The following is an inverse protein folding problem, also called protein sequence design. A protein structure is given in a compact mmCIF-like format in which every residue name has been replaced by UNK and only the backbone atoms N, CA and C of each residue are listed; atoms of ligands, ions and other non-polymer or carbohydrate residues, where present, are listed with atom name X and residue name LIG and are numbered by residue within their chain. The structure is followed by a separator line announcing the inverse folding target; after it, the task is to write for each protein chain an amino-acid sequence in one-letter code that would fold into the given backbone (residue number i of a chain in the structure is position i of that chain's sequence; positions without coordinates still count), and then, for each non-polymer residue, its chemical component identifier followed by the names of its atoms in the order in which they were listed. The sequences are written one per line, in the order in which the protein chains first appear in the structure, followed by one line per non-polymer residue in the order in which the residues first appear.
data_IF_962466389481
#
_entry.id   IF_962466389481
#
_cell.length_a   1.000
_cell.length_b   1.000
_cell.length_c   1.000
_cell.angle_alpha   90.00
_cell.angle_beta   90.00
_cell.angle_gamma   90.00
#
_symmetry.space_group_name_H-M   'P 1'
#
loop_
_entity.id
_entity.type
_entity.pdbx_description
1 polymer ?
#
# COMPACT_ATOMS: atom_id res chain seq x y z
N UNK A 1 4.45 10.67 -14.73
CA UNK A 1 4.19 9.92 -13.60
C UNK A 1 3.35 10.47 -12.42
N UNK A 2 2.28 9.42 -11.94
CA UNK A 2 1.45 9.79 -10.90
C UNK A 2 2.07 9.89 -9.15
N UNK A 3 1.61 11.19 -8.58
CA UNK A 3 1.88 10.40 -6.93
C UNK A 3 0.90 10.32 -6.42
N UNK A 4 1.08 8.90 -5.55
CA UNK A 4 -0.45 8.46 -5.15
C UNK A 4 -0.01 8.43 -3.22
N UNK A 5 -0.78 9.33 -2.67
CA UNK A 5 -1.23 9.16 -1.28
C UNK A 5 -1.93 8.30 -0.55
N UNK A 6 -1.97 7.59 0.69
CA UNK A 6 -3.02 6.73 0.90
C UNK A 6 -3.63 6.30 2.44
N UNK A 7 -4.26 6.51 3.06
CA UNK A 7 -3.80 6.08 4.46
C UNK A 7 -5.33 4.86 4.69
N UNK A 8 -4.64 3.80 6.01
CA UNK A 8 -5.08 2.78 6.75
C UNK A 8 -4.65 3.00 7.84
N UNK A 9 -5.81 2.31 9.55
CA UNK A 9 -5.19 1.97 10.35
C UNK A 9 -4.77 0.73 10.40
N UNK A 10 -4.02 0.60 11.35
CA UNK A 10 -3.37 -0.73 11.98
C UNK A 10 -3.76 -1.01 13.24
N UNK A 11 -4.04 -2.20 13.62
CA UNK A 11 -4.52 -3.00 15.12
C UNK A 11 -3.31 -2.67 16.30
N UNK A 12 -3.79 -2.02 17.33
CA UNK A 12 -2.94 -2.01 18.19
C UNK A 12 -2.14 -3.35 18.85
N UNK A 13 -2.84 -3.98 18.47
CA UNK A 13 -1.75 -5.59 18.39
C UNK A 13 -1.39 -6.02 17.49
N UNK A 14 -0.95 -5.49 16.68
CA UNK A 14 -0.43 -6.12 15.60
C UNK A 14 0.81 -5.10 14.59
N UNK A 15 1.07 -3.95 15.62
CA UNK A 15 1.86 -2.91 15.08
C UNK A 15 3.25 -3.58 15.06
N UNK A 16 3.53 -4.11 16.18
CA UNK A 16 5.17 -4.37 16.06
C UNK A 16 5.78 -5.43 15.23
N UNK A 17 4.34 -6.88 14.67
CA UNK A 17 4.68 -7.85 13.90
C UNK A 17 4.35 -7.32 12.57
N UNK A 18 3.39 -5.96 12.36
CA UNK A 18 3.41 -5.39 11.27
C UNK A 18 4.71 -4.88 10.53
N UNK A 19 5.51 -4.08 11.16
CA UNK A 19 6.12 -3.35 11.03
C UNK A 19 7.83 -4.65 11.40
N UNK A 20 7.79 -5.36 11.75
CA UNK A 20 8.94 -6.65 11.82
C UNK A 20 8.86 -7.30 10.42
N UNK A 21 7.68 -7.75 9.82
CA UNK A 21 6.94 -8.32 8.61
C UNK A 21 7.79 -7.45 7.45
N UNK A 22 7.56 -6.29 7.49
CA UNK A 22 8.19 -5.24 6.43
C UNK A 22 9.85 -4.86 6.71
N UNK A 23 10.63 -5.31 7.44
CA UNK A 23 11.84 -5.66 7.49
C UNK A 23 12.56 -6.12 6.40
N UNK A 24 11.56 -7.32 5.79
CA UNK A 24 11.96 -8.44 5.10
C UNK A 24 10.94 -8.47 4.31
N UNK A 25 10.27 -8.18 3.23
CA UNK A 25 9.27 -8.25 2.44
C UNK A 25 9.71 -9.20 1.48
N UNK A 26 8.82 -10.25 1.08
CA UNK A 26 9.21 -11.33 0.13
C UNK A 26 9.89 -10.46 -1.26
N UNK A 27 11.05 -11.43 -1.79
CA UNK A 27 11.46 -10.53 -2.88
C UNK A 27 10.63 -11.04 -4.49
N UNK A 28 9.29 -11.68 -3.86
CA UNK A 28 8.65 -12.11 -5.24
C UNK A 28 7.44 -10.46 -5.35
N UNK A 29 7.45 -10.33 -4.12
CA UNK A 29 6.21 -9.40 -3.79
C UNK A 29 7.31 -7.94 -4.07
N UNK A 30 8.33 -7.43 -3.89
CA UNK A 30 8.83 -6.39 -4.36
C UNK A 30 9.08 -6.51 -5.80
N UNK A 31 9.32 -7.58 -6.13
CA UNK A 31 9.04 -7.73 -8.13
C UNK A 31 8.18 -7.28 -7.95
N UNK A 32 6.98 -7.22 -8.28
CA UNK A 32 5.40 -7.71 -8.40
C UNK A 32 5.48 -6.07 -8.07
N UNK A 33 5.76 -5.29 -7.41
CA UNK A 33 5.43 -3.97 -7.16
C UNK A 33 6.13 -3.05 -8.22
N UNK A 34 7.57 -3.85 -8.87
CA UNK A 34 8.16 -2.83 -9.56
C UNK A 34 7.56 -3.57 -10.71
N UNK A 35 7.24 -4.52 -11.52
CA UNK A 35 6.89 -4.83 -12.87
C UNK A 35 5.19 -4.11 -13.10
N UNK A 36 4.77 -3.68 -11.63
CA UNK A 36 3.11 -2.96 -11.91
C UNK A 36 3.72 -1.52 -12.02
N UNK A 37 4.81 -0.73 -12.34
CA UNK A 37 5.47 0.45 -12.47
C UNK A 37 5.39 1.31 -11.20
N UNK A 38 5.32 0.83 -9.76
CA UNK A 38 5.33 1.39 -8.80
C UNK A 38 6.84 1.96 -8.41
N UNK A 39 7.22 3.20 -8.17
CA UNK A 39 8.90 3.34 -7.61
C UNK A 39 8.57 4.11 -6.30
N UNK A 40 9.33 4.39 -5.43
CA UNK A 40 9.67 5.13 -4.13
C UNK A 40 8.31 4.93 -3.01
N UNK A 41 8.16 3.98 -3.11
CA UNK A 41 7.00 3.44 -1.96
C UNK A 41 7.28 3.54 -0.93
N UNK A 42 6.80 3.68 0.14
CA UNK A 42 7.32 4.42 1.44
C UNK A 42 5.55 4.39 2.55
N UNK A 43 5.90 3.30 3.49
CA UNK A 43 4.92 3.34 4.67
C UNK A 43 5.50 4.34 5.56
N UNK A 44 5.05 5.07 6.27
CA UNK A 44 5.00 5.68 7.36
C UNK A 44 4.40 5.38 8.47
N UNK A 45 4.55 5.23 9.92
CA UNK A 45 3.01 5.35 10.92
C UNK A 45 3.13 6.36 11.98
N UNK A 46 1.88 6.29 12.71
CA UNK A 46 2.06 7.50 13.81
C UNK A 46 0.70 6.75 14.55
N UNK A 47 0.88 6.41 15.82
CA UNK A 47 0.33 5.45 16.43
C UNK A 47 -0.53 4.27 16.13
N UNK A 48 -1.99 4.36 15.84
CA UNK A 48 -2.29 3.61 14.95
C UNK A 48 -2.68 3.50 13.15
N UNK A 49 -2.01 4.65 12.52
CA UNK A 49 -2.39 5.09 11.26
C UNK A 49 -0.96 4.42 10.25
N UNK A 50 -1.05 4.32 9.39
CA UNK A 50 -0.42 4.39 8.04
C UNK A 50 -0.61 4.89 7.42
N UNK A 51 0.61 5.86 7.11
CA UNK A 51 0.27 6.77 5.76
C UNK A 51 1.19 5.86 4.68
N UNK A 52 1.03 5.76 3.73
CA UNK A 52 2.03 5.31 2.48
C UNK A 52 1.82 6.51 1.11
N UNK A 53 2.61 6.57 0.59
CA UNK A 53 3.30 6.91 -0.78
C UNK A 53 3.67 6.27 -1.51
N UNK A 54 3.85 6.54 -3.18
CA UNK A 54 4.07 5.80 -4.40
C UNK A 54 4.23 6.40 -5.06
N UNK A 55 5.09 6.28 -6.50
CA UNK A 55 4.93 6.73 -7.62
C UNK A 55 4.73 5.94 -8.89
N UNK A 56 3.54 6.25 -9.59
CA UNK A 56 3.16 5.29 -10.47
C UNK A 56 3.65 6.12 -11.79
N UNK A 57 4.53 5.26 -12.32
CA UNK A 57 5.52 5.63 -14.15
C UNK A 57 4.67 4.93 -15.05
N UNK A 58 3.55 4.16 -14.95
CA UNK A 58 2.96 3.36 -16.11
C UNK A 58 2.13 3.90 -17.21
N UNK A 59 1.57 3.82 -18.01
CA UNK A 59 0.46 4.33 -18.39
C UNK A 59 -1.09 3.79 -18.36
N UNK A 60 -1.28 2.88 -17.68
CA UNK A 60 -2.79 2.40 -16.66
C UNK A 60 -2.73 2.04 -15.78
N UNK A 61 -2.90 2.58 -14.77
CA UNK A 61 -3.10 2.68 -13.46
C UNK A 61 -3.69 1.26 -13.25
N UNK A 62 -5.06 1.48 -13.28
CA UNK A 62 -6.06 0.37 -13.32
C UNK A 62 -5.46 -1.06 -13.65
N UNK A 63 -5.19 -1.01 -14.92
CA UNK A 63 -4.57 -2.44 -15.41
C UNK A 63 -3.17 -2.54 -14.88
N UNK A 64 -2.46 -2.33 -14.24
CA UNK A 64 -1.23 -2.28 -13.16
C UNK A 64 -2.08 -2.66 -12.07
N UNK A 65 -2.55 -2.13 -11.83
CA UNK A 65 -3.34 -2.68 -10.14
C UNK A 65 -4.22 -3.83 -9.90
N UNK A 66 -4.79 -3.66 -11.17
CA UNK A 66 -5.70 -5.68 -11.21
C UNK A 66 -4.72 -6.58 -11.71
N UNK A 67 -3.00 -6.56 -12.35
CA UNK A 67 -2.50 -7.37 -12.37
C UNK A 67 -1.70 -7.75 -11.05
N UNK A 68 -1.34 -6.62 -10.27
CA UNK A 68 -0.76 -7.00 -8.95
C UNK A 68 -1.74 -7.65 -8.04
N UNK A 69 -3.09 -7.53 -8.27
CA UNK A 69 -4.08 -7.89 -7.25
C UNK A 69 -4.46 -8.99 -7.85
N UNK A 70 -3.90 -9.63 -8.77
CA UNK A 70 -3.77 -11.34 -9.38
C UNK A 70 -2.86 -12.11 -8.95
N UNK A 71 -1.54 -11.50 -8.92
CA UNK A 71 -0.37 -11.87 -8.08
C UNK A 71 -0.50 -13.10 -7.15
N UNK A 72 -0.22 -14.02 -7.27
CA UNK A 72 -0.03 -15.05 -6.28
C UNK A 72 0.68 -14.80 -5.31
N UNK A 73 1.72 -14.54 -4.95
CA UNK A 73 2.59 -13.71 -4.19
C UNK A 73 2.05 -12.76 -3.46
N UNK A 74 1.42 -11.85 -4.10
CA UNK A 74 1.20 -10.35 -3.39
C UNK A 74 0.03 -10.93 -2.70
N UNK A 75 -0.90 -11.91 -2.90
CA UNK A 75 -2.17 -12.15 -3.03
C UNK A 75 -2.21 -12.86 -0.97
N UNK A 76 -0.98 -13.91 -1.35
CA UNK A 76 -0.03 -14.81 -0.06
C UNK A 76 0.19 -13.70 0.76
N UNK A 77 0.61 -12.57 0.58
CA UNK A 77 1.42 -11.33 1.59
C UNK A 77 0.39 -10.35 2.07
N UNK A 78 -0.78 -10.30 1.00
CA UNK A 78 -1.70 -9.66 1.69
C UNK A 78 -2.94 -10.90 2.87
N UNK A 79 -2.80 -11.92 2.90
CA UNK A 79 -3.75 -12.87 3.76
C UNK A 79 -3.05 -12.81 4.70
N UNK A 80 -1.79 -12.07 5.10
CA UNK A 80 -1.00 -11.56 6.28
C UNK A 80 -1.43 -10.32 6.65
N UNK A 81 -1.41 -9.77 5.73
CA UNK A 81 -1.16 -7.99 5.99
C UNK A 81 -2.88 -7.48 6.34
N UNK A 82 -3.86 -7.59 5.38
CA UNK A 82 -5.00 -7.46 6.05
C UNK A 82 -5.71 -7.37 6.95
N UNK A 83 -5.80 -8.77 7.54
CA UNK A 83 -6.15 -8.47 8.82
C UNK A 83 -5.57 -7.66 10.29
N UNK A 84 -4.58 -6.97 9.92
CA UNK A 84 -3.48 -6.32 10.92
C UNK A 84 -4.16 -4.85 10.42
N UNK A 85 -4.53 -4.82 9.47
CA UNK A 85 -5.43 -3.45 8.71
C UNK A 85 -6.73 -3.28 8.96
N UNK A 86 -7.00 -1.81 9.53
CA UNK A 86 -8.53 -1.07 9.47
C UNK A 86 -8.31 -0.58 8.81
N UNK A 87 -9.73 -0.75 7.73
CA UNK A 87 -10.02 0.93 6.53
C UNK A 87 -10.34 2.17 7.99
N UNK A 88 -10.21 3.30 7.57
CA UNK A 88 -10.91 4.45 8.08
C UNK A 88 -12.00 4.80 7.44
N UNK A 89 -12.74 5.57 8.81
CA UNK A 89 -13.69 5.81 8.09
C UNK A 89 -14.48 6.51 7.12
N UNK A 90 -13.49 6.93 6.52
CA UNK A 90 -13.24 7.88 5.39
C UNK A 90 -12.65 7.56 3.93
N UNK A 91 -12.50 5.82 3.92
CA UNK A 91 -12.74 5.02 3.22
C UNK A 91 -13.70 4.87 2.59
N UNK A 92 -13.77 5.00 1.13
CA UNK A 92 -14.70 5.42 0.13
C UNK A 92 -15.11 3.35 -0.16
N UNK A 93 -16.53 3.24 -0.51
CA UNK A 93 -17.07 1.79 -1.02
C UNK A 93 -15.73 1.30 -1.56
N UNK A 94 -15.92 0.44 -1.15
CA UNK A 94 -14.55 -0.55 -1.75
C UNK A 94 -13.11 -0.06 -1.98
N UNK A 95 -12.92 1.03 -1.36
CA UNK A 95 -11.37 1.31 -1.10
C UNK A 95 -10.76 0.62 0.49
N UNK A 96 -9.99 -0.55 0.30
CA UNK A 96 -9.28 -0.40 1.52
C UNK A 96 -8.33 0.37 2.00
N UNK A 97 -7.32 0.58 1.37
CA UNK A 97 -6.40 2.00 2.16
C UNK A 97 -7.50 3.28 1.29
N UNK A 98 -7.31 4.04 1.84
CA UNK A 98 -8.35 5.29 1.83
C UNK A 98 -7.51 6.30 0.95
N UNK A 99 -7.67 7.05 -0.07
CA UNK A 99 -7.12 7.39 -1.47
C UNK A 99 -6.59 9.44 -1.09
N UNK A 100 -5.52 9.50 -0.63
CA UNK A 100 -5.65 10.96 0.06
C UNK A 100 -5.10 11.64 -1.44
N UNK A 101 -5.96 13.18 -1.08
CA UNK A 101 -6.09 14.07 -2.39
C UNK A 101 -4.52 14.87 -1.90
N UNK A 102 -3.74 15.42 -3.43
CA UNK A 102 -2.54 15.78 -3.01
C UNK A 102 -2.98 17.38 -3.19
N UNK A 103 -2.39 18.13 -2.27
CA UNK A 103 -3.02 19.44 -2.00
C UNK A 103 -1.70 20.70 -2.68
N UNK A 104 -0.85 19.87 -2.42
CA UNK A 104 0.72 20.56 -3.27
C UNK A 104 1.54 19.40 -3.53
N UNK A 105 2.24 19.97 -4.32
CA UNK A 105 3.82 19.67 -4.84
C UNK A 105 4.66 20.66 -5.48
N UNK A 106 5.88 20.48 -5.08
CA UNK A 106 6.86 21.38 -5.76
C UNK A 106 8.24 20.45 -5.95
N UNK A 107 9.07 20.18 -6.60
CA UNK A 107 10.06 19.83 -7.40
C UNK A 107 11.36 20.49 -6.65
#
# INVERSE_FOLDING_TARGET
MQRKGMLIGVRSSAIDEYERIHQDVWPEVLATIHDCNIRNYSIFRLENMLFAYYEYIGDDYQADMTRMAADPKTREWWTITDPMQVPVEEAKPGEWWAALKEVFHVD
#
